data_IF_254871331554
#
_entry.id   IF_254871331554
#
_cell.length_a   1.000
_cell.length_b   1.000
_cell.length_c   1.000
_cell.angle_alpha   90.00
_cell.angle_beta   90.00
_cell.angle_gamma   90.00
#
_symmetry.space_group_name_H-M   'P 1'
#
loop_
_entity.id
_entity.type
_entity.pdbx_description
1 polymer ?
#
# COMPACT_ATOMS: atom_id res chain seq x y z
N UNK A 1 -13.67 -3.81 1.01
CA UNK A 1 -13.29 -5.51 0.86
C UNK A 1 -14.72 -5.80 0.35
N UNK A 2 -14.86 -6.78 -0.53
CA UNK A 2 -16.25 -6.71 -1.68
C UNK A 2 -17.02 -7.61 -0.17
N UNK A 3 -18.41 -7.29 -0.53
CA UNK A 3 -19.29 -8.00 0.59
C UNK A 3 -18.85 -9.48 0.39
N UNK A 4 -18.91 -9.98 2.02
CA UNK A 4 -18.90 -11.33 2.12
C UNK A 4 -19.57 -12.43 1.61
N UNK A 5 -20.94 -11.78 1.38
CA UNK A 5 -21.79 -12.90 0.25
C UNK A 5 -21.47 -12.85 -0.84
N UNK A 6 -21.06 -11.83 -1.76
CA UNK A 6 -21.21 -11.96 -2.72
C UNK A 6 -19.17 -11.50 -3.42
N UNK A 7 -18.53 -11.82 -2.85
CA UNK A 7 -17.54 -11.74 -3.21
C UNK A 7 -16.67 -12.59 -3.75
N UNK A 8 -15.60 -12.19 -5.08
CA UNK A 8 -15.38 -13.53 -5.65
C UNK A 8 -15.56 -15.12 -5.35
N UNK A 9 -14.06 -14.82 -4.08
CA UNK A 9 -14.27 -16.48 -3.53
C UNK A 9 -15.82 -16.72 -3.06
N UNK A 10 -16.69 -15.94 -2.67
CA UNK A 10 -17.90 -16.72 -2.67
C UNK A 10 -18.70 -17.32 -3.49
N UNK A 11 -18.70 -16.62 -5.10
CA UNK A 11 -18.91 -17.19 -6.11
C UNK A 11 -18.69 -18.29 -7.03
N UNK A 12 -16.72 -17.80 -6.86
CA UNK A 12 -15.92 -19.64 -7.12
C UNK A 12 -16.65 -20.99 -6.43
N UNK A 13 -17.07 -20.29 -4.98
CA UNK A 13 -16.99 -21.76 -3.93
C UNK A 13 -18.19 -22.42 -4.25
N UNK A 14 -19.27 -21.46 -4.50
CA UNK A 14 -20.73 -21.98 -4.93
C UNK A 14 -20.90 -22.58 -6.67
N UNK A 15 -20.10 -22.32 -7.71
CA UNK A 15 -19.90 -22.88 -8.44
C UNK A 15 -19.04 -24.14 -8.82
N UNK A 16 -18.09 -23.98 -7.81
CA UNK A 16 -17.47 -25.31 -7.85
C UNK A 16 -17.81 -26.22 -6.87
N UNK A 17 -18.86 -25.97 -6.62
CA UNK A 17 -19.19 -27.34 -5.68
C UNK A 17 -18.61 -27.34 -3.61
N UNK A 18 -17.39 -26.60 -3.85
CA UNK A 18 -17.03 -26.80 -2.55
C UNK A 18 -16.04 -25.27 -2.13
N UNK A 19 -16.11 -25.43 -0.49
CA UNK A 19 -15.13 -24.03 0.19
C UNK A 19 -13.99 -23.89 -1.04
N UNK A 20 -13.30 -22.62 -1.46
CA UNK A 20 -11.99 -22.48 -1.89
C UNK A 20 -11.54 -22.13 -1.13
N UNK A 21 -10.29 -21.98 -0.58
CA UNK A 21 -9.58 -21.27 0.89
C UNK A 21 -8.98 -19.97 -0.24
N UNK A 22 -9.35 -18.78 0.09
CA UNK A 22 -8.78 -17.57 -0.42
C UNK A 22 -7.38 -17.35 0.39
N UNK A 23 -6.52 -17.62 -0.23
CA UNK A 23 -4.97 -17.11 0.25
C UNK A 23 -4.70 -15.51 -0.16
N UNK A 24 -4.77 -14.42 0.57
CA UNK A 24 -4.62 -13.21 0.55
C UNK A 24 -3.29 -13.23 0.26
N UNK A 25 -2.55 -12.13 -0.96
CA UNK A 25 -1.74 -11.90 -1.35
C UNK A 25 -0.89 -11.35 0.05
N UNK A 26 0.60 -10.63 -0.03
CA UNK A 26 1.27 -10.51 0.61
C UNK A 26 1.36 -8.67 1.02
N UNK A 27 0.84 -7.99 -0.08
CA UNK A 27 0.38 -6.54 -0.21
C UNK A 27 -0.87 -6.42 0.17
N UNK A 28 -1.86 -7.67 -0.04
CA UNK A 28 -3.75 -7.34 0.76
C UNK A 28 -3.59 -7.90 2.16
N UNK A 29 -2.66 -8.90 2.44
CA UNK A 29 -2.44 -8.61 4.29
C UNK A 29 -1.95 -7.43 4.92
N UNK A 30 -0.93 -7.05 4.21
CA UNK A 30 -0.40 -5.70 4.42
C UNK A 30 -1.47 -4.45 4.52
N UNK A 31 -1.84 -4.07 3.79
CA UNK A 31 -2.98 -2.99 4.01
C UNK A 31 -3.99 -3.69 4.99
N UNK A 32 -4.92 -4.64 5.24
CA UNK A 32 -5.45 -5.14 5.59
C UNK A 32 -5.37 -4.62 7.43
N UNK A 33 -4.03 -5.01 7.08
CA UNK A 33 -3.16 -4.99 8.96
C UNK A 33 -2.70 -3.34 9.21
N UNK A 34 -2.81 -2.44 8.51
CA UNK A 34 -2.83 -1.04 8.24
C UNK A 34 -4.39 -0.92 8.70
N UNK A 35 -4.82 -1.60 7.92
CA UNK A 35 -6.87 -1.33 7.91
C UNK A 35 -6.89 -0.65 9.15
N UNK A 36 -6.58 -2.67 9.91
CA UNK A 36 -6.90 -2.44 11.36
C UNK A 36 -5.98 -1.78 12.01
N UNK A 37 -4.99 -1.41 12.04
CA UNK A 37 -4.07 -0.93 13.02
C UNK A 37 -4.63 0.46 13.36
N UNK A 38 -5.48 1.15 12.24
CA UNK A 38 -5.37 2.61 12.15
C UNK A 38 -7.30 2.98 13.09
N UNK A 39 -7.64 1.83 12.70
CA UNK A 39 -8.84 1.49 13.52
C UNK A 39 -8.73 1.71 14.81
N UNK A 40 -8.07 0.77 15.01
CA UNK A 40 -7.58 0.31 16.70
C UNK A 40 -6.23 1.23 17.41
N UNK A 41 -6.19 2.50 16.71
CA UNK A 41 -5.11 3.57 17.62
C UNK A 41 -5.30 4.72 16.42
N UNK A 42 -5.87 5.57 17.37
CA UNK A 42 -5.78 6.87 16.88
C UNK A 42 -4.49 7.57 16.45
N UNK A 43 -3.37 7.28 17.19
CA UNK A 43 -1.97 7.52 17.11
C UNK A 43 -1.05 7.12 15.73
N UNK A 44 -1.62 5.85 15.23
CA UNK A 44 -1.47 4.92 14.45
C UNK A 44 -2.05 5.73 13.18
N UNK A 45 -3.75 6.06 13.40
CA UNK A 45 -4.22 6.92 11.94
C UNK A 45 -3.33 7.87 11.97
N UNK A 46 -3.21 8.90 13.12
CA UNK A 46 -2.07 10.15 12.44
C UNK A 46 -1.38 9.95 11.96
N UNK A 47 -0.49 9.24 12.44
CA UNK A 47 1.00 8.72 11.86
C UNK A 47 0.62 8.65 10.42
N UNK A 48 -0.15 7.62 9.69
CA UNK A 48 0.02 7.35 8.66
C UNK A 48 -0.66 8.70 7.62
N UNK A 49 -1.61 9.44 8.52
CA UNK A 49 -2.46 10.37 7.61
C UNK A 49 -1.02 11.44 7.51
N UNK A 50 -0.29 11.65 8.23
CA UNK A 50 1.17 12.32 8.42
C UNK A 50 2.31 12.26 7.28
N UNK A 51 2.35 10.67 7.17
CA UNK A 51 3.14 10.39 6.25
C UNK A 51 2.43 10.65 4.57
N UNK A 52 1.41 9.76 4.47
CA UNK A 52 0.38 10.11 3.41
C UNK A 52 0.34 11.75 2.72
N UNK A 53 0.22 12.67 3.64
CA UNK A 53 0.34 14.02 3.48
C UNK A 53 1.84 14.56 2.89
N UNK A 54 3.00 13.86 3.70
CA UNK A 54 4.02 14.33 2.96
C UNK A 54 4.35 13.49 1.32
N UNK A 55 4.14 12.40 1.42
CA UNK A 55 3.99 12.22 0.03
C UNK A 55 3.81 12.70 -0.71
N UNK A 56 2.42 13.18 -0.48
CA UNK A 56 1.73 13.92 -1.86
C UNK A 56 1.96 15.34 -1.98
N UNK A 57 2.98 15.82 -0.57
CA UNK A 57 3.49 17.21 -0.52
C UNK A 57 4.04 17.02 -2.25
N UNK A 58 5.48 15.97 -1.73
CA UNK A 58 6.75 15.86 -2.29
C UNK A 58 6.58 15.24 -3.98
N UNK A 59 5.37 14.47 -4.04
CA UNK A 59 5.08 13.72 -5.65
C UNK A 59 4.66 14.50 -6.38
N UNK A 60 3.42 15.51 -5.75
CA UNK A 60 2.47 16.62 -6.46
C UNK A 60 3.76 17.36 -7.11
N UNK A 61 4.51 17.44 -6.97
CA UNK A 61 5.84 18.04 -7.52
C UNK A 61 7.25 17.85 -7.94
N UNK A 62 7.61 18.08 -9.38
CA UNK A 62 8.75 16.98 -9.87
C UNK A 62 9.87 18.10 -9.11
N UNK A 63 9.57 19.31 -8.88
CA UNK A 63 10.95 20.11 -8.24
C UNK A 63 11.02 19.82 -6.90
N UNK A 64 9.63 19.71 -6.05
CA UNK A 64 10.17 19.15 -4.43
C UNK A 64 10.71 17.98 -4.47
N UNK A 65 10.16 16.97 -5.18
CA UNK A 65 10.56 15.57 -5.46
C UNK A 65 11.94 15.46 -5.55
N UNK A 66 12.67 16.61 -6.22
CA UNK A 66 13.92 16.33 -6.73
C UNK A 66 14.38 17.04 -5.51
N UNK A 67 14.53 18.13 -4.95
CA UNK A 67 15.03 18.74 -3.69
C UNK A 67 14.62 17.77 -2.78
N UNK A 68 13.71 16.60 -2.56
CA UNK A 68 14.05 15.32 -1.41
C UNK A 68 15.00 14.73 -1.56
N UNK A 69 14.75 14.29 -2.85
CA UNK A 69 16.22 13.11 -3.51
C UNK A 69 17.63 13.79 -3.23
N UNK A 70 17.57 14.85 -3.51
CA UNK A 70 19.08 15.06 -3.58
C UNK A 70 19.56 15.30 -2.04
N UNK A 71 18.57 15.92 -0.88
CA UNK A 71 18.64 15.66 0.51
C UNK A 71 18.86 14.22 0.95
N UNK A 72 18.21 13.57 0.56
CA UNK A 72 18.54 12.13 0.94
C UNK A 72 20.06 11.41 0.82
N UNK A 73 20.38 12.16 -0.32
CA UNK A 73 21.82 11.54 -0.77
C UNK A 73 22.95 12.07 0.33
N UNK A 74 22.74 13.30 1.09
CA UNK A 74 23.55 13.80 1.97
C UNK A 74 23.35 13.24 3.40
N UNK A 75 22.50 12.25 3.51
CA UNK A 75 21.91 11.31 4.72
C UNK A 75 22.73 10.26 4.57
N UNK A 76 23.62 9.95 5.12
CA UNK A 76 24.32 8.33 5.20
C UNK A 76 23.39 7.89 5.71
N UNK A 77 23.75 6.66 5.31
CA UNK A 77 22.36 5.41 5.22
C UNK A 77 20.55 5.86 4.90
N UNK A 78 20.80 6.95 4.02
CA UNK A 78 19.47 7.26 3.50
C UNK A 78 18.96 5.55 2.78
N UNK A 79 17.13 5.50 3.11
CA UNK A 79 16.85 4.09 2.71
C UNK A 79 16.06 4.97 1.37
N UNK A 80 16.50 4.30 0.31
CA UNK A 80 15.71 4.38 -0.96
C UNK A 80 14.82 3.14 -1.28
N UNK A 81 13.49 3.34 -1.09
CA UNK A 81 13.00 2.44 -1.69
C UNK A 81 13.33 1.62 -2.80
N UNK A 82 13.65 0.27 -3.08
CA UNK A 82 14.33 -0.30 -3.86
C UNK A 82 12.68 -0.34 -5.13
N UNK A 83 13.19 0.05 -6.29
CA UNK A 83 12.02 0.11 -7.25
C UNK A 83 11.34 -1.45 -7.22
N UNK A 84 10.12 -1.48 -6.99
CA UNK A 84 9.53 -2.61 -6.89
C UNK A 84 9.36 -3.26 -8.59
N UNK A 85 9.16 -4.30 -8.67
CA UNK A 85 9.05 -5.56 -9.77
C UNK A 85 8.12 -4.63 -10.44
N UNK A 86 8.58 -4.36 -12.02
CA UNK A 86 7.87 -3.85 -13.00
C UNK A 86 6.80 -4.89 -12.97
N UNK A 87 5.89 -6.07 -12.95
CA UNK A 87 5.38 -6.84 -13.19
C UNK A 87 4.18 -6.91 -11.54
N UNK A 88 5.22 -6.24 -10.50
CA UNK A 88 4.28 -6.36 -9.47
C UNK A 88 2.62 -5.56 -9.39
N UNK A 89 1.80 -5.12 -9.82
CA UNK A 89 0.59 -4.30 -10.33
C UNK A 89 0.26 -3.61 -8.59
N UNK A 90 0.46 -4.55 -7.35
CA UNK A 90 0.37 -3.95 -6.80
C UNK A 90 0.72 -2.45 -5.46
N UNK A 91 2.16 -2.42 -6.62
CA UNK A 91 2.98 -1.58 -5.99
C UNK A 91 3.62 -0.31 -7.29
N UNK A 92 3.55 -0.14 -7.71
CA UNK A 92 3.18 0.77 -9.03
C UNK A 92 2.39 1.86 -8.67
N UNK A 93 3.35 3.34 -7.65
CA UNK A 93 2.57 4.26 -8.01
C UNK A 93 3.64 4.83 -9.05
N UNK A 94 3.11 5.06 -10.03
CA UNK A 94 3.80 5.43 -11.48
C UNK A 94 3.59 6.66 -11.09
N UNK A 95 4.62 7.58 -10.95
CA UNK A 95 4.90 9.05 -11.44
C UNK A 95 5.68 8.63 -12.61
N UNK A 96 6.04 9.72 -14.11
CA UNK A 96 6.80 9.62 -14.63
C UNK A 96 8.26 10.72 -14.31
#
# INVERSE_FOLDING_TARGET
MSDHLQGTQAMLSKIVGHNKPYIPCQAHRLNTFVEHSCDASIIVAELFNTLESLYVFFSSSTKRGGYLQKKLLEIEGSLKLRNLSKTRWTAQSSFP
#
